data_IF_085103396370
#
_entry.id   IF_085103396370
#
_cell.length_a   1.000
_cell.length_b   1.000
_cell.length_c   1.000
_cell.angle_alpha   90.00
_cell.angle_beta   90.00
_cell.angle_gamma   90.00
#
_symmetry.space_group_name_H-M   'P 1'
#
loop_
_entity.id
_entity.type
_entity.pdbx_description
1 polymer ?
#
# COMPACT_ATOMS: atom_id res chain seq x y z
N UNK A 1 -6.71 -8.29 -30.74
CA UNK A 1 -5.88 -9.92 -30.47
C UNK A 1 -5.60 -10.41 -29.06
N UNK A 2 -6.61 -10.75 -28.58
CA UNK A 2 -6.28 -11.80 -27.20
C UNK A 2 -5.98 -12.00 -26.92
N UNK A 3 -5.22 -11.50 -26.02
CA UNK A 3 -3.61 -12.33 -25.25
C UNK A 3 -4.29 -14.09 -24.48
N UNK A 4 -4.29 -14.57 -25.06
CA UNK A 4 -4.90 -16.25 -24.17
C UNK A 4 -3.90 -15.93 -23.03
N UNK A 5 -4.68 -15.57 -21.55
CA UNK A 5 -3.68 -16.20 -20.35
C UNK A 5 -3.62 -17.51 -20.47
N UNK A 6 -2.28 -17.84 -20.53
CA UNK A 6 -1.88 -19.54 -19.99
C UNK A 6 -1.81 -19.60 -18.68
N UNK A 7 -2.06 -20.22 -18.48
CA UNK A 7 -2.30 -20.76 -17.16
C UNK A 7 -1.04 -21.18 -16.34
N UNK A 8 -0.42 -20.05 -15.35
CA UNK A 8 0.76 -20.23 -14.79
C UNK A 8 1.15 -21.66 -14.60
N UNK A 9 2.17 -21.87 -14.33
CA UNK A 9 2.97 -23.04 -14.37
C UNK A 9 3.22 -23.25 -12.65
N UNK A 10 2.47 -23.64 -11.44
CA UNK A 10 2.94 -24.16 -10.36
C UNK A 10 4.79 -24.79 -10.59
N UNK A 11 5.34 -23.62 -9.57
CA UNK A 11 5.00 -22.77 -8.36
C UNK A 11 4.75 -21.31 -8.50
N UNK A 12 4.35 -20.94 -10.14
CA UNK A 12 4.18 -19.78 -10.00
C UNK A 12 3.00 -19.04 -10.79
N UNK A 13 2.61 -17.70 -10.27
CA UNK A 13 1.50 -17.31 -10.64
C UNK A 13 1.41 -16.29 -11.94
N UNK A 14 2.29 -16.23 -12.28
CA UNK A 14 2.84 -15.40 -13.17
C UNK A 14 4.61 -15.55 -13.45
N UNK A 15 4.93 -15.63 -14.86
CA UNK A 15 6.06 -16.13 -15.51
C UNK A 15 6.30 -15.26 -16.91
N UNK A 16 7.14 -14.66 -16.86
CA UNK A 16 7.65 -13.76 -18.15
C UNK A 16 9.10 -13.97 -18.64
N UNK A 17 9.37 -14.42 -19.62
CA UNK A 17 10.67 -14.87 -20.51
C UNK A 17 10.74 -13.69 -21.59
N UNK A 18 11.81 -12.45 -21.50
CA UNK A 18 12.23 -12.43 -22.68
C UNK A 18 13.52 -12.10 -22.50
N UNK A 19 14.04 -12.31 -24.27
CA UNK A 19 15.70 -12.21 -24.35
C UNK A 19 16.56 -12.65 -23.16
N UNK A 20 16.30 -13.87 -22.58
CA UNK A 20 17.01 -14.94 -21.12
C UNK A 20 16.38 -13.77 -19.91
N UNK A 21 15.91 -12.97 -20.03
CA UNK A 21 16.03 -12.35 -18.86
C UNK A 21 14.31 -12.59 -18.48
N UNK A 22 14.49 -13.24 -16.94
CA UNK A 22 12.93 -13.72 -16.16
C UNK A 22 12.30 -12.90 -15.20
N UNK A 23 11.28 -13.01 -15.15
CA UNK A 23 10.91 -12.17 -14.17
C UNK A 23 9.53 -13.36 -13.83
N UNK A 24 9.34 -13.67 -12.61
CA UNK A 24 8.67 -14.73 -12.28
C UNK A 24 7.77 -14.59 -10.74
N UNK A 25 6.40 -14.17 -10.80
CA UNK A 25 5.39 -14.53 -9.08
C UNK A 25 5.47 -15.67 -8.39
N UNK A 26 6.06 -16.12 -7.17
CA UNK A 26 5.87 -17.07 -6.77
C UNK A 26 4.22 -17.07 -6.70
N UNK A 27 3.68 -18.23 -6.43
CA UNK A 27 2.13 -18.47 -5.66
C UNK A 27 2.34 -18.63 -4.38
N UNK A 28 1.83 -17.97 -3.64
CA UNK A 28 1.85 -17.97 -1.84
C UNK A 28 0.38 -17.98 -1.12
N UNK A 29 0.63 -18.65 -0.15
CA UNK A 29 -0.77 -19.01 0.51
C UNK A 29 -0.79 -17.93 1.56
N UNK A 30 -1.72 -16.64 1.24
CA UNK A 30 -1.77 -15.36 2.64
C UNK A 30 -2.35 -16.05 3.80
N UNK A 31 -2.88 -17.38 3.74
CA UNK A 31 -3.33 -17.77 5.38
C UNK A 31 -2.22 -18.52 5.96
N UNK A 32 -1.07 -18.67 4.72
CA UNK A 32 -0.18 -20.07 5.68
C UNK A 32 1.15 -18.40 6.39
N UNK A 33 0.82 -17.38 5.36
CA UNK A 33 1.72 -16.62 5.45
C UNK A 33 1.43 -15.33 6.38
N UNK A 34 0.28 -15.89 7.13
CA UNK A 34 -0.50 -14.36 7.98
C UNK A 34 -0.17 -13.12 7.93
N UNK A 35 -0.42 -12.76 6.81
CA UNK A 35 -0.49 -11.24 6.21
C UNK A 35 -1.68 -10.78 6.81
N UNK A 36 -2.02 -9.32 7.15
CA UNK A 36 -2.77 -8.70 7.56
C UNK A 36 -2.84 -7.03 7.05
N UNK A 37 -3.29 -6.98 6.36
CA UNK A 37 -3.09 -5.63 5.24
C UNK A 37 -4.42 -4.61 5.27
N UNK A 38 -4.13 -3.39 5.36
CA UNK A 38 -4.56 -2.15 5.35
C UNK A 38 -4.31 -1.11 4.12
N UNK A 39 -5.46 0.23 4.04
CA UNK A 39 -5.30 1.11 3.16
C UNK A 39 -5.77 2.09 3.87
N UNK A 40 -4.67 3.19 3.91
CA UNK A 40 -4.84 4.52 4.79
C UNK A 40 -5.63 5.48 3.28
N UNK A 41 -6.22 6.11 3.41
CA UNK A 41 -6.69 7.21 1.96
C UNK A 41 -6.28 8.82 2.64
N UNK A 42 -5.61 9.38 2.06
CA UNK A 42 -5.44 10.67 2.71
C UNK A 42 -7.06 11.07 2.61
N UNK A 43 -7.08 11.95 4.13
CA UNK A 43 -8.31 13.02 4.27
C UNK A 43 -7.92 14.11 4.13
N UNK A 44 -7.01 14.82 3.98
CA UNK A 44 -6.85 16.30 4.16
C UNK A 44 -7.19 17.23 3.00
N UNK A 45 -7.78 18.60 3.63
CA UNK A 45 -8.69 18.98 2.04
C UNK A 45 -8.08 19.67 1.17
N UNK A 46 -6.34 18.90 0.36
CA UNK A 46 -6.69 18.94 -0.74
C UNK A 46 -6.81 17.70 -1.58
N UNK A 47 -7.19 16.88 -1.22
CA UNK A 47 -8.00 15.47 -1.76
C UNK A 47 -9.09 15.67 -1.89
N UNK A 48 -9.82 17.06 -1.83
CA UNK A 48 -11.18 17.43 -1.66
C UNK A 48 -11.96 17.56 -3.00
N UNK A 49 -11.25 17.69 -4.16
CA UNK A 49 -11.36 17.37 -5.46
C UNK A 49 -11.79 15.80 -5.79
N UNK A 50 -10.69 15.48 -5.37
CA UNK A 50 -10.59 13.67 -5.98
C UNK A 50 -12.18 12.82 -5.53
N UNK A 51 -12.49 13.26 -4.34
CA UNK A 51 -13.54 12.57 -3.36
C UNK A 51 -15.02 13.19 -3.66
N UNK A 52 -15.26 13.83 -4.94
CA UNK A 52 -16.48 14.69 -5.36
C UNK A 52 -17.10 15.40 -4.39
N UNK A 53 -16.24 16.31 -3.47
CA UNK A 53 -16.71 17.13 -2.78
C UNK A 53 -17.65 18.39 -2.85
N UNK A 54 -18.84 18.45 -2.58
CA UNK A 54 -19.65 19.38 -3.38
C UNK A 54 -18.69 20.63 -2.45
N UNK A 55 -18.22 21.60 -3.60
CA UNK A 55 -17.96 22.69 -3.00
C UNK A 55 -19.26 23.42 -3.17
N UNK A 56 -19.42 24.08 -1.90
CA UNK A 56 -20.59 25.10 -1.40
C UNK A 56 -19.65 26.56 -1.67
N UNK A 57 -20.10 27.29 -2.71
CA UNK A 57 -19.69 28.74 -2.77
C UNK A 57 -20.71 29.05 -2.12
N UNK A 58 -20.29 29.83 -0.75
CA UNK A 58 -20.61 30.53 0.44
C UNK A 58 -20.48 32.60 -0.07
N UNK A 59 -20.42 32.31 -1.48
CA UNK A 59 -20.67 33.97 -1.92
C UNK A 59 -22.26 33.68 -2.21
N UNK A 60 -22.74 35.28 -2.05
CA UNK A 60 -24.01 35.59 -1.75
C UNK A 60 -24.56 35.95 -3.22
N UNK A 61 -23.15 36.02 -4.30
CA UNK A 61 -23.88 35.92 -5.74
C UNK A 61 -24.10 34.79 -6.29
N UNK A 62 -23.11 33.16 -6.22
CA UNK A 62 -23.40 32.20 -6.32
C UNK A 62 -24.72 31.55 -5.68
N UNK A 63 -25.41 32.19 -4.60
CA UNK A 63 -26.56 31.46 -4.36
C UNK A 63 -27.76 32.73 -5.49
N UNK A 64 -27.30 33.85 -5.54
CA UNK A 64 -28.81 34.45 -6.45
C UNK A 64 -28.45 33.87 -8.02
N UNK A 65 -27.59 32.81 -8.66
CA UNK A 65 -27.59 33.03 -9.98
C UNK A 65 -27.42 31.16 -9.69
N UNK A 66 -28.19 30.49 -9.03
CA UNK A 66 -28.69 28.93 -8.73
C UNK A 66 -27.49 28.28 -8.95
N UNK A 67 -25.84 28.59 -8.92
CA UNK A 67 -25.05 28.08 -9.38
C UNK A 67 -24.14 27.41 -7.57
N UNK A 68 -25.26 26.82 -7.33
CA UNK A 68 -25.14 26.23 -5.81
C UNK A 68 -24.55 24.88 -5.44
N UNK A 69 -23.66 23.64 -6.42
CA UNK A 69 -23.17 22.77 -6.36
C UNK A 69 -22.53 21.97 -7.47
N UNK A 70 -21.28 22.27 -7.65
CA UNK A 70 -20.61 21.28 -8.79
C UNK A 70 -20.41 20.14 -8.18
N UNK A 71 -20.90 19.42 -8.55
CA UNK A 71 -21.06 17.68 -8.93
C UNK A 71 -19.16 17.17 -9.60
N UNK A 72 -18.48 17.41 -8.65
CA UNK A 72 -17.20 16.42 -9.36
C UNK A 72 -17.47 15.12 -9.19
N UNK A 73 -16.49 14.62 -10.29
CA UNK A 73 -16.51 12.66 -10.04
C UNK A 73 -15.80 12.27 -8.87
N UNK A 74 -16.48 10.83 -7.92
CA UNK A 74 -15.10 10.76 -7.45
C UNK A 74 -14.32 9.84 -8.01
N UNK A 75 -13.49 10.27 -8.08
CA UNK A 75 -12.26 9.63 -8.67
C UNK A 75 -11.10 8.83 -7.91
N UNK A 76 -11.38 8.65 -6.31
CA UNK A 76 -10.76 7.67 -5.67
C UNK A 76 -11.57 6.52 -5.58
N UNK A 77 -12.69 7.13 -5.38
CA UNK A 77 -13.40 5.47 -4.92
C UNK A 77 -13.63 4.16 -6.23
N UNK A 78 -13.24 4.36 -7.23
CA UNK A 78 -12.99 2.93 -8.43
C UNK A 78 -11.52 2.93 -7.84
N UNK A 79 -10.77 3.36 -7.65
CA UNK A 79 -9.63 3.11 -7.34
C UNK A 79 -9.79 2.36 -6.00
N UNK A 80 -10.03 2.83 -4.88
CA UNK A 80 -9.83 2.04 -3.55
C UNK A 80 -10.34 0.51 -3.95
N UNK A 81 -11.73 0.55 -4.32
CA UNK A 81 -12.44 -0.51 -4.83
C UNK A 81 -11.39 -1.48 -5.68
N UNK A 82 -10.86 -1.07 -6.76
CA UNK A 82 -9.84 -1.48 -6.84
C UNK A 82 -8.63 -2.38 -6.24
N UNK A 83 -8.21 -1.69 -5.66
CA UNK A 83 -6.98 -1.83 -4.71
C UNK A 83 -7.47 -2.81 -3.80
N UNK A 84 -8.63 -2.93 -2.73
CA UNK A 84 -9.08 -3.58 -2.26
C UNK A 84 -9.63 -5.01 -2.57
N UNK A 85 -10.10 -4.96 -4.12
CA UNK A 85 -10.50 -6.42 -4.44
C UNK A 85 -9.14 -7.27 -4.58
N UNK A 86 -7.68 -6.33 -4.81
CA UNK A 86 -6.69 -6.93 -4.67
C UNK A 86 -6.14 -6.80 -3.48
N UNK A 87 -6.16 -6.56 -2.75
CA UNK A 87 -5.05 -6.55 -1.54
C UNK A 87 -5.90 -8.21 -0.73
N UNK A 88 -7.31 -7.72 -0.62
CA UNK A 88 -7.57 -9.32 -0.48
C UNK A 88 -7.38 -10.43 -0.69
N UNK A 89 -7.22 -10.42 -1.59
CA UNK A 89 -6.32 -11.70 -2.29
C UNK A 89 -5.13 -12.19 -1.91
N UNK A 90 -4.49 -10.80 -0.89
CA UNK A 90 -3.21 -11.15 -0.09
C UNK A 90 -3.21 -11.18 1.19
N UNK A 91 -4.78 -10.82 1.37
CA UNK A 91 -4.73 -10.65 3.20
C UNK A 91 -5.00 -11.78 3.66
N UNK A 92 -4.97 -12.40 4.71
CA UNK A 92 -4.75 -13.88 5.64
C UNK A 92 -6.10 -14.44 5.63
N UNK A 93 -7.44 -13.29 5.78
CA UNK A 93 -8.71 -13.60 6.01
C UNK A 93 -9.42 -13.06 4.66
N UNK A 94 -9.14 -12.12 3.77
CA UNK A 94 -9.74 -11.44 2.99
C UNK A 94 -10.51 -9.97 3.75
N UNK A 95 -10.44 -9.64 4.80
CA UNK A 95 -10.67 -8.26 5.47
C UNK A 95 -9.21 -7.51 5.68
N UNK A 96 -10.00 -6.14 5.10
CA UNK A 96 -9.05 -5.11 5.25
C UNK A 96 -9.52 -4.14 5.68
N UNK A 97 -8.45 -4.12 6.87
CA UNK A 97 -8.45 -2.55 7.44
C UNK A 97 -9.02 -1.00 6.21
N UNK A 98 -9.48 -0.44 5.94
CA UNK A 98 -9.92 0.93 5.83
C UNK A 98 -9.98 2.53 6.42
N UNK A 99 -9.04 3.21 6.31
CA UNK A 99 -9.22 4.04 6.72
C UNK A 99 -9.18 5.42 5.99
N UNK A 100 -9.86 6.94 6.46
CA UNK A 100 -8.89 7.67 5.84
C UNK A 100 -8.24 8.34 6.91
N UNK A 101 -6.90 8.81 7.07
CA UNK A 101 -5.70 9.83 7.64
C UNK A 101 -5.90 11.20 7.33
N UNK A 102 -5.40 11.83 8.15
CA UNK A 102 -5.18 12.78 8.25
C UNK A 102 -6.23 14.07 8.18
N UNK A 103 -7.21 13.21 9.33
CA UNK A 103 -8.64 13.94 8.93
C UNK A 103 -8.42 14.94 10.27
N UNK A 104 -9.47 15.65 10.42
CA UNK A 104 -9.70 16.49 11.73
C UNK A 104 -9.03 17.50 11.78
N UNK A 105 -9.44 18.55 12.34
CA UNK A 105 -9.03 20.08 12.14
C UNK A 105 -6.91 20.41 12.59
N UNK A 106 -6.31 19.05 12.67
CA UNK A 106 -5.18 18.69 13.19
C UNK A 106 -4.67 18.09 12.33
N UNK A 107 -5.68 17.85 11.48
CA UNK A 107 -4.68 16.56 10.63
C UNK A 107 -3.88 15.26 10.74
N UNK A 108 -4.64 15.05 12.29
CA UNK A 108 -4.15 13.95 13.42
C UNK A 108 -5.13 12.99 13.62
N UNK A 109 -6.40 12.63 12.94
CA UNK A 109 -7.50 12.56 13.18
C UNK A 109 -7.59 10.92 12.50
N UNK A 110 -8.30 9.87 13.05
CA UNK A 110 -8.29 8.58 11.85
C UNK A 110 -10.01 8.28 11.89
N UNK A 111 -10.53 8.29 10.57
CA UNK A 111 -11.47 7.87 10.69
C UNK A 111 -11.71 6.37 9.69
N UNK A 112 -12.26 5.95 10.89
CA UNK A 112 -12.33 4.24 10.43
C UNK A 112 -13.31 3.86 9.57
N UNK A 113 -13.05 3.76 8.15
CA UNK A 113 -14.28 3.38 7.31
C UNK A 113 -14.90 2.00 7.86
N UNK A 114 -14.18 0.47 8.54
CA UNK A 114 -14.43 -0.51 8.35
C UNK A 114 -12.99 -1.55 7.87
N UNK A 115 -13.54 -2.20 8.88
CA UNK A 115 -12.96 -4.14 7.88
C UNK A 115 -13.66 -4.43 7.37
N UNK A 116 -13.09 -4.57 5.68
CA UNK A 116 -14.06 -4.16 4.76
C UNK A 116 -13.55 -5.79 3.49
N UNK A 117 -14.64 -6.91 3.78
CA UNK A 117 -14.59 -7.87 2.99
C UNK A 117 -13.78 -7.56 1.04
N UNK A 118 -12.93 -8.46 0.67
CA UNK A 118 -13.00 -7.93 -1.34
C UNK A 118 -13.95 -8.12 -1.88
N UNK A 119 -14.72 -9.39 -1.72
CA UNK A 119 -16.21 -9.77 -2.05
C UNK A 119 -17.00 -8.82 -2.43
N UNK A 120 -17.05 -7.84 -1.40
CA UNK A 120 -18.38 -6.88 -0.86
C UNK A 120 -18.13 -5.75 -1.19
N UNK A 121 -16.42 -5.13 -1.83
CA UNK A 121 -16.49 -4.13 -2.10
C UNK A 121 -16.93 -2.89 -2.92
N UNK A 122 -17.22 -4.14 -3.68
CA UNK A 122 -18.54 -2.80 -5.19
C UNK A 122 -19.55 -2.29 -3.88
N UNK A 123 -19.71 -2.90 -3.17
CA UNK A 123 -21.03 -2.35 -2.33
C UNK A 123 -20.99 -1.11 -1.24
N UNK A 124 -19.59 -0.92 -0.86
CA UNK A 124 -19.07 0.37 -0.60
C UNK A 124 -18.65 1.70 -1.06
N UNK A 125 -19.29 2.73 -0.18
CA UNK A 125 -18.83 4.08 -0.82
C UNK A 125 -17.84 4.42 -0.19
N UNK A 126 -17.14 5.61 -0.53
CA UNK A 126 -16.02 6.16 -0.42
C UNK A 126 -15.75 7.94 -1.10
N UNK A 127 -16.87 8.60 -0.03
CA UNK A 127 -17.25 9.74 -0.08
C UNK A 127 -16.26 10.73 0.46
N UNK A 128 -14.80 10.36 1.00
CA UNK A 128 -13.98 11.11 1.65
C UNK A 128 -14.15 11.22 3.24
N UNK A 129 -13.66 11.67 4.16
CA UNK A 129 -13.69 11.91 5.44
C UNK A 129 -14.93 12.90 5.85
N UNK A 130 -15.45 12.80 6.89
CA UNK A 130 -16.60 13.03 7.90
C UNK A 130 -15.82 15.34 8.30
N UNK A 131 -14.72 15.41 8.39
CA UNK A 131 -13.50 16.25 8.75
C UNK A 131 -12.74 16.00 8.20
N UNK A 132 -12.65 16.85 6.87
CA UNK A 132 -10.92 16.68 6.28
C UNK A 132 -10.03 17.79 7.15
N UNK A 133 -8.55 17.16 7.27
CA UNK A 133 -7.27 17.94 7.72
C UNK A 133 -7.38 19.08 7.23
N UNK A 134 -6.70 19.70 8.26
CA UNK A 134 -5.31 21.37 7.32
C UNK A 134 -3.94 20.71 7.68
N UNK A 135 -3.92 19.63 7.84
CA UNK A 135 -2.35 18.91 7.95
C UNK A 135 -2.30 17.51 7.48
N UNK A 136 -0.96 17.20 7.00
CA UNK A 136 -1.20 15.57 6.47
C UNK A 136 0.02 14.87 7.34
N UNK A 137 -0.91 14.59 8.67
CA UNK A 137 0.23 13.80 9.73
C UNK A 137 0.09 12.15 9.60
N UNK A 138 1.61 11.82 9.46
CA UNK A 138 1.34 9.93 8.80
C UNK A 138 1.26 9.15 10.22
N UNK A 139 2.02 9.96 11.30
CA UNK A 139 2.76 9.31 12.39
C UNK A 139 1.64 8.89 13.26
N UNK A 140 -0.05 9.55 13.44
CA UNK A 140 -0.77 8.79 13.53
C UNK A 140 -1.85 7.60 13.06
N UNK A 141 -1.14 7.77 11.41
CA UNK A 141 -2.52 6.52 11.20
C UNK A 141 -1.29 5.38 10.87
N UNK A 142 -0.19 5.54 11.07
CA UNK A 142 0.90 4.30 11.65
C UNK A 142 0.64 3.53 13.16
N UNK A 143 0.34 4.60 14.01
CA UNK A 143 -0.21 4.33 15.03
C UNK A 143 -1.54 3.30 15.15
N UNK A 144 -2.31 4.09 14.59
CA UNK A 144 -3.87 3.05 14.61
C UNK A 144 -3.20 1.66 13.94
N UNK A 145 -2.55 1.66 12.73
CA UNK A 145 -2.12 0.46 11.72
C UNK A 145 -1.37 -0.28 12.92
N UNK A 146 -0.63 -0.19 13.45
CA UNK A 146 0.33 -0.81 14.37
C UNK A 146 -0.64 -1.37 15.73
N UNK A 147 -1.51 -0.51 15.95
CA UNK A 147 -2.54 -0.95 17.22
C UNK A 147 -3.45 -2.07 17.06
N UNK A 148 -4.23 -2.10 15.46
CA UNK A 148 -4.48 -3.00 14.45
C UNK A 148 -4.00 -4.11 14.81
N UNK A 149 -2.83 -4.02 13.86
CA UNK A 149 -1.88 -5.31 13.83
C UNK A 149 -1.58 -6.02 14.83
N UNK A 150 -1.50 -5.30 16.09
CA UNK A 150 -1.61 -5.98 17.43
C UNK A 150 -2.42 -7.06 17.96
N UNK A 151 -4.01 -6.42 17.69
CA UNK A 151 -5.13 -6.97 17.84
C UNK A 151 -5.04 -8.42 16.96
N UNK A 152 -4.68 -8.18 16.00
CA UNK A 152 -4.84 -9.46 14.69
C UNK A 152 -3.89 -10.24 15.06
N UNK A 153 -2.65 -10.16 15.88
CA UNK A 153 -1.84 -11.47 16.07
C UNK A 153 -1.93 -11.65 17.43
N UNK A 154 -3.04 -11.93 17.59
CA UNK A 154 -3.81 -13.03 18.54
C UNK A 154 -5.08 -13.59 17.89
N UNK A 155 -5.60 -13.27 16.37
CA UNK A 155 -5.91 -13.79 15.39
C UNK A 155 -5.49 -14.63 14.83
N UNK A 156 -4.11 -14.44 14.88
CA UNK A 156 -3.26 -15.66 14.27
C UNK A 156 -2.09 -14.92 12.68
N UNK A 157 -2.34 -13.25 12.98
CA UNK A 157 -1.17 -11.82 12.01
C UNK A 157 0.01 -12.61 12.16
N UNK A 158 0.63 -13.16 11.39
CA UNK A 158 2.16 -13.20 11.51
C UNK A 158 3.06 -11.85 11.11
N UNK A 159 2.58 -11.38 9.99
CA UNK A 159 3.05 -10.26 8.55
C UNK A 159 1.72 -9.17 8.93
N UNK A 160 2.58 -7.59 8.79
CA UNK A 160 1.56 -7.08 8.66
C UNK A 160 1.95 -6.00 7.49
N UNK A 161 1.25 -5.30 6.69
CA UNK A 161 0.88 -4.54 5.17
C UNK A 161 0.38 -3.37 5.26
N UNK A 162 0.75 -2.24 5.43
CA UNK A 162 0.07 -0.92 5.53
C UNK A 162 0.13 -0.44 4.39
N UNK A 163 -0.92 0.04 3.49
CA UNK A 163 -1.07 1.22 2.40
C UNK A 163 -1.35 2.51 2.47
N UNK A 164 -0.52 3.64 2.16
CA UNK A 164 -0.88 4.86 2.55
C UNK A 164 -0.70 6.12 1.63
N UNK A 165 -2.04 7.06 0.59
CA UNK A 165 -1.73 7.13 -0.24
C UNK A 165 -2.28 8.60 0.45
N UNK A 166 -1.66 9.80 -0.66
CA UNK A 166 -1.63 11.08 -0.53
C UNK A 166 -1.57 11.64 -1.58
N UNK A 167 -1.83 13.27 -1.63
CA UNK A 167 -1.61 13.89 -2.90
C UNK A 167 -0.78 15.10 -1.67
N UNK A 168 0.06 15.02 -0.83
CA UNK A 168 0.44 15.99 -0.79
C UNK A 168 1.70 15.47 0.57
N UNK A 169 2.78 16.83 0.79
CA UNK A 169 3.75 16.88 2.17
C UNK A 169 3.26 16.12 3.29
N UNK A 170 4.37 15.65 3.77
CA UNK A 170 4.11 14.83 5.01
C UNK A 170 4.57 16.63 5.98
N UNK A 171 3.31 16.54 6.95
CA UNK A 171 4.38 17.49 8.00
C UNK A 171 4.56 17.14 9.62
N UNK A 172 4.39 15.79 9.82
CA UNK A 172 5.30 15.06 11.24
C UNK A 172 6.54 14.31 10.79
N UNK A 173 7.33 14.35 9.80
CA UNK A 173 8.25 13.09 9.40
C UNK A 173 9.03 12.85 10.51
N UNK A 174 9.85 14.06 11.19
CA UNK A 174 10.63 13.72 12.39
C UNK A 174 9.80 12.18 13.61
N UNK A 175 8.61 12.92 13.47
CA UNK A 175 7.46 11.64 14.47
C UNK A 175 7.46 10.15 13.44
N UNK A 176 7.43 10.14 12.18
CA UNK A 176 7.21 9.13 11.12
C UNK A 176 8.40 8.46 11.47
N UNK A 177 9.50 9.00 11.53
CA UNK A 177 11.51 8.20 11.28
C UNK A 177 11.16 8.10 13.02
N UNK A 178 10.97 8.93 14.07
CA UNK A 178 11.00 8.17 15.62
C UNK A 178 9.84 7.17 15.34
N UNK A 179 9.02 7.21 15.20
CA UNK A 179 8.14 5.82 15.55
C UNK A 179 8.45 4.35 14.88
N UNK A 180 8.84 4.75 13.60
CA UNK A 180 9.10 3.32 12.87
C UNK A 180 10.43 2.92 13.66
N UNK A 181 11.26 4.29 14.21
CA UNK A 181 12.62 3.43 15.19
C UNK A 181 11.88 2.71 16.44
N UNK A 182 11.10 3.32 16.87
CA UNK A 182 10.37 2.44 17.95
C UNK A 182 9.40 0.73 17.37
N UNK A 183 8.91 0.67 15.77
CA UNK A 183 8.26 -0.55 15.41
C UNK A 183 9.64 -1.17 15.25
N UNK A 184 10.61 -0.82 14.37
CA UNK A 184 11.91 -1.28 14.43
C UNK A 184 12.26 -2.47 15.82
N UNK A 185 12.55 -1.71 16.72
CA UNK A 185 13.21 -2.21 18.03
C UNK A 185 12.43 -3.13 18.52
N UNK A 186 10.92 -3.25 18.30
CA UNK A 186 9.72 -4.57 18.48
C UNK A 186 9.94 -5.40 17.68
N UNK A 187 10.19 -5.07 16.35
CA UNK A 187 9.96 -6.21 15.69
C UNK A 187 11.72 -7.00 15.93
N UNK A 188 12.45 -6.72 16.18
CA UNK A 188 14.26 -7.74 16.62
C UNK A 188 13.96 -7.71 17.73
N UNK A 189 12.74 -7.20 18.67
CA UNK A 189 12.14 -8.14 20.24
C UNK A 189 11.96 -9.32 19.62
N UNK A 190 10.57 -9.59 18.58
CA UNK A 190 9.93 -10.48 18.33
C UNK A 190 8.29 -10.36 18.83
N UNK A 191 8.11 -8.94 19.77
CA UNK A 191 7.09 -8.62 20.12
C UNK A 191 5.90 -8.00 19.18
N UNK A 192 6.86 -7.42 17.78
CA UNK A 192 5.44 -7.35 16.52
C UNK A 192 6.55 -8.43 15.32
N UNK A 193 5.84 -8.54 14.94
CA UNK A 193 6.17 -9.09 13.23
C UNK A 193 6.54 -8.44 12.42
N UNK A 194 7.12 -8.74 11.53
CA UNK A 194 7.60 -7.90 10.37
C UNK A 194 6.45 -7.33 9.61
N UNK A 195 6.57 -5.67 9.47
CA UNK A 195 5.92 -5.10 8.78
C UNK A 195 6.56 -4.27 7.51
N UNK A 196 5.84 -4.30 7.02
CA UNK A 196 5.84 -3.17 5.80
C UNK A 196 5.11 -2.49 5.46
N UNK A 197 5.41 -0.94 4.95
CA UNK A 197 4.71 0.13 5.16
C UNK A 197 4.93 0.36 3.27
N UNK A 198 3.83 1.23 2.65
CA UNK A 198 4.02 1.30 1.13
C UNK A 198 2.95 2.92 1.24
N UNK A 199 4.00 3.78 0.43
CA UNK A 199 4.07 4.72 0.32
C UNK A 199 3.14 5.52 -0.87
N UNK A 200 2.38 5.62 -1.42
CA UNK A 200 1.83 6.09 -2.72
C UNK A 200 1.79 7.75 -2.62
N UNK A 201 2.73 8.32 -3.59
CA UNK A 201 2.06 10.52 -3.62
C UNK A 201 1.09 9.83 -4.79
N UNK A 202 0.28 10.81 -5.11
CA UNK A 202 -0.18 11.23 -6.02
C UNK A 202 -0.24 12.72 -6.88
N UNK A 203 0.40 13.24 -7.97
CA UNK A 203 0.22 14.35 -8.41
C UNK A 203 1.16 15.06 -7.52
N UNK A 204 0.86 16.72 -8.83
CA UNK A 204 2.39 17.84 -8.32
C UNK A 204 2.40 17.95 -6.94
N UNK A 205 1.39 17.73 -5.63
CA UNK A 205 1.48 18.55 -4.43
C UNK A 205 2.79 17.43 -3.42
N UNK A 206 3.06 16.09 -4.47
CA UNK A 206 4.10 15.31 -3.36
C UNK A 206 5.34 15.88 -3.33
N UNK A 207 6.40 15.90 -2.11
CA UNK A 207 7.24 15.86 -1.67
C UNK A 207 8.12 15.04 -2.63
N UNK A 208 8.65 14.42 -3.39
CA UNK A 208 9.44 13.39 -3.49
C UNK A 208 10.89 13.20 -3.04
N UNK A 209 11.45 14.15 -2.16
CA UNK A 209 12.60 13.74 -1.79
C UNK A 209 12.44 13.61 -0.11
N UNK A 210 11.33 14.17 0.04
CA UNK A 210 10.48 13.74 1.27
C UNK A 210 9.72 12.09 1.50
N UNK A 211 9.54 11.37 0.33
CA UNK A 211 9.18 10.32 0.61
C UNK A 211 10.84 9.43 0.44
N UNK A 212 11.48 9.65 -0.78
CA UNK A 212 12.75 9.24 -0.34
C UNK A 212 13.41 8.88 0.77
N UNK A 213 13.54 10.35 1.65
CA UNK A 213 14.23 10.25 3.01
C UNK A 213 13.43 9.72 4.03
N UNK A 214 12.23 9.17 3.77
CA UNK A 214 11.42 8.28 4.53
C UNK A 214 11.12 6.90 4.17
N UNK A 215 11.66 6.72 3.24
CA UNK A 215 11.72 5.55 2.34
C UNK A 215 12.99 4.44 2.72
N UNK A 216 14.03 5.38 2.04
CA UNK A 216 15.40 5.06 2.08
C UNK A 216 16.23 4.52 3.69
N UNK A 217 15.86 5.36 4.53
CA UNK A 217 15.38 5.00 6.15
C UNK A 217 15.88 3.65 6.53
N UNK A 218 17.23 3.17 6.82
CA UNK A 218 17.59 1.71 7.42
C UNK A 218 17.76 1.76 8.81
N UNK A 219 16.67 0.59 9.17
CA UNK A 219 16.72 0.09 10.57
C UNK A 219 17.72 -0.88 10.75
N UNK A 220 18.26 -1.06 11.66
CA UNK A 220 19.33 -2.30 11.89
C UNK A 220 18.78 -3.70 12.34
N UNK A 221 19.28 -4.55 11.41
CA UNK A 221 18.85 -6.19 11.82
C UNK A 221 17.26 -6.03 11.11
N UNK A 222 16.68 -5.08 10.52
CA UNK A 222 15.28 -5.07 9.66
C UNK A 222 15.70 -4.73 8.35
N UNK A 223 16.72 -3.61 7.94
CA UNK A 223 16.53 -2.95 6.66
C UNK A 223 15.22 -2.16 6.32
N UNK A 224 14.60 -1.71 5.32
CA UNK A 224 14.00 -0.94 4.97
C UNK A 224 12.35 -1.44 5.42
N UNK A 225 11.55 -0.23 6.17
CA UNK A 225 10.32 -0.42 6.37
C UNK A 225 9.09 0.01 5.72
N UNK A 226 9.73 1.03 4.33
CA UNK A 226 9.02 1.51 3.58
C UNK A 226 9.32 0.94 1.99
N UNK A 227 8.28 1.29 1.64
CA UNK A 227 8.71 1.24 -0.25
C UNK A 227 7.75 2.16 -0.75
N UNK A 228 8.07 3.32 -1.95
CA UNK A 228 7.07 4.15 -2.37
C UNK A 228 7.01 4.32 -3.53
N UNK A 229 6.32 4.80 -4.33
CA UNK A 229 5.75 5.40 -5.71
C UNK A 229 5.25 6.54 -5.59
N UNK A 230 5.29 7.33 -7.06
CA UNK A 230 4.61 8.35 -7.17
C UNK A 230 3.62 8.30 -8.67
N UNK A 231 2.59 8.41 -8.65
CA UNK A 231 1.22 8.51 -9.17
C UNK A 231 1.35 9.62 -10.12
N UNK A 232 1.82 9.80 -11.19
CA UNK A 232 1.28 11.56 -12.18
C UNK A 232 -0.42 11.85 -11.65
N UNK A 233 -1.17 10.71 -11.86
CA UNK A 233 -2.78 10.73 -11.49
C UNK A 233 -3.34 9.74 -10.98
N UNK A 234 -4.55 10.14 -10.09
CA UNK A 234 -4.80 8.88 -9.33
C UNK A 234 -5.38 7.60 -9.65
N UNK A 235 -5.56 7.82 -11.07
CA UNK A 235 -5.65 6.69 -11.46
C UNK A 235 -4.92 5.34 -11.83
N UNK A 236 -3.68 5.87 -11.60
CA UNK A 236 -2.77 4.82 -11.75
C UNK A 236 -2.17 4.04 -10.71
N UNK A 237 -2.56 5.05 -9.22
CA UNK A 237 -2.33 4.29 -7.89
C UNK A 237 -2.89 3.26 -7.81
N UNK A 238 -4.11 2.09 -8.14
CA UNK A 238 -4.29 0.96 -7.99
C UNK A 238 -3.22 0.12 -8.49
N UNK A 239 -2.84 0.59 -10.23
CA UNK A 239 -1.23 -0.39 -10.35
C UNK A 239 -0.02 -0.53 -10.01
N UNK A 240 0.05 0.96 -9.02
CA UNK A 240 1.35 1.15 -8.31
C UNK A 240 1.58 0.08 -6.82
N UNK A 241 -0.07 0.49 -6.40
CA UNK A 241 0.15 -0.45 -5.26
C UNK A 241 -0.04 -1.68 -5.75
N UNK A 242 -0.23 -2.86 -6.43
CA UNK A 242 -0.40 -3.84 -7.12
C UNK A 242 1.51 -4.23 -6.69
N UNK A 243 2.05 -3.34 -7.89
CA UNK A 243 3.24 -3.66 -8.30
C UNK A 243 4.32 -3.81 -7.11
N UNK A 244 3.73 -2.18 -5.70
CA UNK A 244 4.54 -2.08 -4.99
C UNK A 244 4.64 -3.41 -3.46
N UNK A 245 3.09 -3.83 -3.46
CA UNK A 245 2.92 -4.98 -2.61
C UNK A 245 3.85 -6.31 -2.94
N UNK A 246 3.38 -7.00 -4.07
CA UNK A 246 4.00 -7.92 -4.47
C UNK A 246 5.47 -7.48 -4.27
N UNK A 247 6.36 -6.82 -5.29
CA UNK A 247 7.54 -6.64 -4.46
C UNK A 247 7.95 -6.20 -3.30
N UNK A 248 7.00 -6.33 -2.88
CA UNK A 248 7.62 -5.73 -0.51
C UNK A 248 7.17 -7.12 -0.57
N UNK A 249 6.61 -8.30 -1.02
CA UNK A 249 6.18 -9.84 -0.52
C UNK A 249 7.81 -10.28 0.11
N UNK A 250 7.77 -10.92 0.89
CA UNK A 250 8.92 -12.22 1.30
C UNK A 250 8.54 -13.63 1.51
N UNK A 251 8.84 -14.20 0.59
CA UNK A 251 8.09 -16.11 0.41
C UNK A 251 9.03 -16.49 1.76
N UNK A 252 10.59 -16.92 1.47
CA UNK A 252 11.51 -16.86 2.80
C UNK A 252 12.60 -16.89 3.32
N UNK A 253 13.52 -16.98 4.21
CA UNK A 253 14.07 -16.61 4.38
C UNK A 253 15.86 -16.38 3.92
N UNK A 254 15.46 -16.79 2.36
CA UNK A 254 16.77 -16.96 1.11
C UNK A 254 16.03 -18.16 0.43
N UNK A 255 16.79 -18.04 -0.57
CA UNK A 255 16.42 -19.21 -1.45
C UNK A 255 18.01 -19.54 -2.76
N UNK A 256 17.49 -20.09 -3.87
CA UNK A 256 18.28 -19.64 -4.86
C UNK A 256 17.95 -20.27 -6.12
N UNK A 257 17.87 -19.85 -6.79
CA UNK A 257 17.74 -20.16 -9.08
C UNK A 257 18.71 -21.04 -9.05
N UNK A 258 18.10 -22.70 -9.67
CA UNK A 258 19.28 -23.32 -10.14
C UNK A 258 19.15 -23.73 -11.35
N UNK A 259 20.04 -24.20 -12.63
CA UNK A 259 19.71 -24.56 -13.77
C UNK A 259 19.26 -25.70 -13.68
N UNK A 260 19.04 -27.11 -14.79
CA UNK A 260 19.07 -28.51 -14.71
C UNK A 260 20.28 -29.19 -14.29
N UNK A 261 21.09 -28.83 -14.49
CA UNK A 261 22.79 -29.00 -13.87
C UNK A 261 22.94 -28.44 -12.40
N UNK A 262 22.30 -27.70 -11.98
CA UNK A 262 22.43 -27.47 -10.06
C UNK A 262 23.31 -26.28 -10.12
N UNK A 263 24.02 -25.54 -11.49
CA UNK A 263 25.09 -24.41 -11.67
C UNK A 263 23.54 -23.19 -10.88
N UNK A 264 23.97 -22.48 -10.00
CA UNK A 264 23.24 -21.25 -9.39
C UNK A 264 23.20 -20.00 -10.19
N UNK A 265 22.55 -20.01 -10.63
CA UNK A 265 21.65 -18.29 -11.78
C UNK A 265 21.58 -17.05 -10.73
N UNK A 266 20.87 -17.57 -9.70
CA UNK A 266 20.77 -16.34 -8.38
C UNK A 266 20.77 -17.03 -7.27
N UNK A 267 21.37 -16.20 -6.21
CA UNK A 267 21.03 -16.52 -4.51
C UNK A 267 20.70 -15.51 -4.15
N UNK A 268 19.56 -15.50 -2.95
CA UNK A 268 19.20 -14.93 -2.18
C UNK A 268 19.36 -15.30 -1.00
N UNK A 269 20.56 -14.41 -0.63
CA UNK A 269 21.11 -14.94 1.07
C UNK A 269 20.01 -14.79 2.44
N UNK A 270 19.17 -13.80 2.22
CA UNK A 270 18.25 -13.26 3.60
C UNK A 270 17.12 -13.21 3.43
N UNK A 271 16.60 -13.04 2.04
CA UNK A 271 14.92 -13.10 1.90
C UNK A 271 14.70 -13.67 0.46
N UNK A 272 14.14 -14.12 0.20
CA UNK A 272 13.24 -14.36 -1.01
C UNK A 272 12.43 -13.59 -1.27
N UNK A 273 12.04 -13.08 -2.46
CA UNK A 273 10.99 -11.66 -2.71
C UNK A 273 9.88 -13.05 -3.37
N UNK A 274 8.81 -12.45 -3.47
CA UNK A 274 7.76 -13.20 -4.31
C UNK A 274 8.11 -12.74 -5.95
N UNK A 275 8.31 -11.56 -5.74
CA UNK A 275 8.83 -11.95 -7.48
C UNK A 275 10.67 -11.71 -7.48
N UNK A 276 10.67 -12.89 -8.55
CA UNK A 276 12.08 -13.38 -8.79
C UNK A 276 12.13 -12.70 -10.30
N UNK A 277 13.10 -12.13 -10.45
CA UNK A 277 13.72 -11.80 -11.46
C UNK A 277 15.81 -11.83 -11.81
N UNK A 278 15.74 -12.86 -12.91
CA UNK A 278 16.80 -13.18 -12.98
C UNK A 278 17.38 -13.40 -14.40
N UNK A 279 18.37 -13.35 -14.80
CA UNK A 279 19.25 -13.62 -16.29
C UNK A 279 19.45 -15.37 -16.23
N UNK A 280 18.94 -15.75 -17.46
CA UNK A 280 19.25 -17.08 -18.06
C UNK A 280 20.71 -16.69 -18.97
N UNK A 281 21.76 -17.28 -18.48
CA UNK A 281 22.71 -17.06 -19.46
C UNK A 281 22.50 -17.63 -21.09
N UNK A 282 23.00 -16.90 -21.79
CA UNK A 282 22.99 -18.11 -23.43
C UNK A 282 24.32 -19.24 -23.02
N UNK A 283 22.64 -20.29 -23.65
CA UNK A 283 22.94 -21.84 -23.69
C UNK A 283 23.22 -22.50 -21.97
N UNK A 284 22.22 -21.95 -21.09
CA UNK A 284 21.89 -22.81 -20.16
C UNK A 284 20.55 -23.37 -20.29
#
# INVERSE_FOLDING_TARGET
MGHKHERPVEPFSDLHVEHGHVRATLLHDPTVEGLDMAIYMDGSASMSGDYAYKKKYNNLIDWFFGRNEVNLPNNVEPQVQWILEYLATKDRNGLLRVAYWACGASGKDIELVGELKGTDVQSYKFPGPNFQGKSTNLAPALKDYVNYLRKQMHLGARRGCAVFVTDGEIHDEDDVKRYCNEIAKEMQKGSLPKINFILVGVGEGVNEEQMEEICHEEYPGIGHLWCHRIAEEINEVAELVAVLVDESMTVAGGGRIVDDKGKVLKLYESRLPAVLEFQIPEGA
#
